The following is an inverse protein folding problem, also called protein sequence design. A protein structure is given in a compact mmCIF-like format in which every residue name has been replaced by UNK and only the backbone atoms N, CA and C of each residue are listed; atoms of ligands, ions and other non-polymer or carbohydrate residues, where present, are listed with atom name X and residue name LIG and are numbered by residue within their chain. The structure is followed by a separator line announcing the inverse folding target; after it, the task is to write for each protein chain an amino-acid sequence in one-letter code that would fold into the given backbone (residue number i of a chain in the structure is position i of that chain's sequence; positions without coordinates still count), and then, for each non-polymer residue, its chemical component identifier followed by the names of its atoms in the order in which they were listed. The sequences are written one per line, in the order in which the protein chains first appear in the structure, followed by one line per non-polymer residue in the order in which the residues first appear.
data_IF_382919117279
#
_entry.id   IF_382919117279
#
_cell.length_a   1.000
_cell.length_b   1.000
_cell.length_c   1.000
_cell.angle_alpha   90.00
_cell.angle_beta   90.00
_cell.angle_gamma   90.00
#
_symmetry.space_group_name_H-M   'P 1'
#
loop_
_entity.id
_entity.type
_entity.pdbx_description
1 polymer ?
#
# COMPACT_ATOMS: atom_id res chain seq x y z
N UNK A 1 -55.61 35.54 -32.71
CA UNK A 1 -55.65 35.23 -31.30
C UNK A 1 -56.60 35.87 -30.88
N UNK A 2 -57.55 35.42 -30.32
CA UNK A 2 -58.66 36.33 -29.37
C UNK A 2 -58.23 37.45 -27.85
N UNK A 3 -58.74 38.62 -28.26
CA UNK A 3 -58.25 39.62 -27.07
C UNK A 3 -57.99 38.90 -25.49
N UNK A 4 -58.57 37.43 -25.32
CA UNK A 4 -58.99 36.94 -24.29
C UNK A 4 -57.10 36.06 -24.08
N UNK A 5 -57.14 35.30 -25.12
CA UNK A 5 -55.69 34.59 -25.43
C UNK A 5 -54.53 35.62 -25.15
N UNK A 6 -54.48 36.77 -25.44
CA UNK A 6 -53.72 37.96 -25.57
C UNK A 6 -53.15 38.64 -24.00
N UNK A 7 -54.71 38.51 -23.76
CA UNK A 7 -54.68 39.00 -21.85
C UNK A 7 -54.04 37.64 -21.46
N UNK A 8 -54.42 36.81 -21.66
CA UNK A 8 -54.15 35.53 -20.62
C UNK A 8 -52.72 35.42 -20.77
N UNK A 9 -51.88 35.52 -21.66
CA UNK A 9 -50.41 35.46 -22.18
C UNK A 9 -49.87 36.76 -21.20
N UNK A 10 -50.04 37.87 -21.88
CA UNK A 10 -49.22 39.29 -21.33
C UNK A 10 -49.53 38.63 -19.37
N UNK A 11 -50.69 38.18 -18.98
CA UNK A 11 -50.46 37.86 -17.42
C UNK A 11 -49.96 36.63 -17.25
N UNK A 12 -49.54 35.73 -17.88
CA UNK A 12 -48.47 34.89 -17.68
C UNK A 12 -47.21 35.07 -18.14
N UNK A 13 -46.69 35.74 -19.00
CA UNK A 13 -45.23 36.84 -18.88
C UNK A 13 -45.15 37.69 -17.73
N UNK A 14 -46.26 38.14 -17.40
CA UNK A 14 -46.39 39.58 -15.96
C UNK A 14 -46.16 38.72 -14.47
N UNK A 15 -46.53 37.07 -14.61
CA UNK A 15 -46.34 36.31 -13.44
C UNK A 15 -45.17 35.80 -13.45
N UNK A 16 -44.52 35.56 -14.74
CA UNK A 16 -43.20 34.68 -15.17
C UNK A 16 -42.13 35.70 -14.49
N UNK A 17 -42.18 37.39 -14.75
CA UNK A 17 -41.04 38.21 -14.65
C UNK A 17 -41.63 38.79 -12.83
N UNK A 18 -42.73 38.57 -12.58
CA UNK A 18 -42.45 38.72 -10.58
C UNK A 18 -42.06 37.79 -10.16
N UNK A 19 -42.20 36.72 -10.73
CA UNK A 19 -41.19 34.93 -10.22
C UNK A 19 -39.87 35.67 -10.06
N UNK A 20 -39.21 35.64 -11.37
CA UNK A 20 -38.12 36.17 -11.80
C UNK A 20 -37.94 37.11 -10.59
N UNK A 21 -38.03 37.87 -10.22
CA UNK A 21 -37.76 39.76 -9.71
C UNK A 21 -37.64 38.84 -7.98
N UNK A 22 -38.84 38.00 -7.25
CA UNK A 22 -39.09 37.70 -6.69
C UNK A 22 -37.95 36.64 -5.62
N UNK A 23 -37.37 36.16 -6.99
CA UNK A 23 -36.20 34.82 -6.37
C UNK A 23 -35.13 35.82 -6.65
N UNK A 24 -34.62 36.49 -7.40
CA UNK A 24 -34.08 37.78 -7.54
C UNK A 24 -33.61 38.08 -5.88
N UNK A 25 -34.59 39.00 -5.67
CA UNK A 25 -34.41 39.48 -4.38
C UNK A 25 -34.61 38.36 -3.23
N UNK A 26 -35.17 36.90 -2.65
CA UNK A 26 -34.58 36.33 -2.23
C UNK A 26 -33.09 35.63 -1.81
N UNK A 27 -32.47 35.50 -3.62
CA UNK A 27 -31.02 35.23 -3.85
C UNK A 27 -30.69 36.32 -3.27
N UNK A 28 -31.19 37.66 -3.13
CA UNK A 28 -29.91 38.85 -3.01
C UNK A 28 -29.69 38.81 -1.61
N UNK A 29 -31.01 38.18 -0.74
CA UNK A 29 -31.42 38.54 0.74
C UNK A 29 -30.32 37.50 1.43
N UNK A 30 -30.41 36.13 0.68
CA UNK A 30 -30.08 35.31 1.21
C UNK A 30 -28.09 35.16 1.40
N UNK A 31 -28.00 35.94 -0.05
CA UNK A 31 -26.05 35.99 -0.14
C UNK A 31 -26.10 37.63 1.10
N UNK A 32 -26.48 38.14 1.07
CA UNK A 32 -26.37 39.90 1.85
C UNK A 32 -26.41 38.86 3.65
N UNK A 33 -27.04 37.88 3.76
CA UNK A 33 -27.21 37.41 4.94
C UNK A 33 -25.93 36.27 5.21
N UNK A 34 -25.51 35.73 4.04
CA UNK A 34 -24.66 34.43 4.44
C UNK A 34 -23.04 34.84 3.87
N UNK A 35 -22.81 35.80 3.13
CA UNK A 35 -21.64 36.66 2.92
C UNK A 35 -20.45 35.95 2.78
N UNK A 36 -19.96 35.70 4.23
CA UNK A 36 -19.42 35.82 5.15
C UNK A 36 -18.96 34.24 5.45
N UNK A 37 -19.93 33.57 5.03
CA UNK A 37 -19.90 31.60 5.14
C UNK A 37 -19.70 31.84 3.51
N UNK A 38 -20.42 32.04 2.72
CA UNK A 38 -20.04 31.45 1.57
C UNK A 38 -18.25 32.26 0.93
N UNK A 39 -18.15 32.98 1.45
CA UNK A 39 -16.60 33.47 1.24
C UNK A 39 -15.73 32.82 1.63
N UNK A 40 -16.01 32.46 3.35
CA UNK A 40 -15.05 31.38 4.30
C UNK A 40 -15.04 30.10 3.28
N UNK A 41 -16.25 29.26 2.78
CA UNK A 41 -16.14 28.28 2.69
C UNK A 41 -15.65 27.72 0.91
N UNK A 42 -15.94 29.33 0.07
CA UNK A 42 -14.86 29.53 -0.79
C UNK A 42 -13.36 29.77 -0.77
N UNK A 43 -12.90 30.28 0.34
CA UNK A 43 -11.48 29.92 0.80
C UNK A 43 -10.95 28.84 0.95
N UNK A 44 -11.55 28.01 1.94
CA UNK A 44 -11.94 26.50 1.87
C UNK A 44 -11.55 25.74 1.69
N UNK A 45 -12.19 25.75 0.33
CA UNK A 45 -12.03 24.94 -1.25
C UNK A 45 -10.70 25.40 -1.96
N UNK A 46 -10.71 26.92 -2.13
CA UNK A 46 -9.41 26.64 -2.81
C UNK A 46 -8.36 26.82 -2.41
N UNK A 47 -8.49 26.18 -0.87
CA UNK A 47 -7.01 26.21 -0.37
C UNK A 47 -6.93 24.54 -0.21
N UNK A 48 -7.83 23.72 0.08
CA UNK A 48 -8.14 22.13 -0.44
C UNK A 48 -7.44 21.86 -1.69
N UNK A 49 -8.02 22.39 -2.80
CA UNK A 49 -7.66 22.37 -3.92
C UNK A 49 -5.76 22.32 -4.24
N UNK A 50 -5.47 23.86 -3.88
CA UNK A 50 -3.79 23.80 -3.99
C UNK A 50 -2.85 22.83 -3.35
N UNK A 51 -3.59 22.22 -1.89
CA UNK A 51 -3.44 21.46 -0.96
C UNK A 51 -3.09 19.92 -1.61
N UNK A 52 -4.26 19.63 -2.40
CA UNK A 52 -4.28 18.27 -3.33
C UNK A 52 -3.23 18.63 -4.49
N UNK A 53 -3.00 19.43 -5.18
CA UNK A 53 -2.38 19.75 -6.31
C UNK A 53 -0.66 19.32 -6.14
N UNK A 54 -0.50 20.18 -5.11
CA UNK A 54 1.37 20.34 -4.72
C UNK A 54 1.36 19.28 -3.77
N UNK A 55 1.00 18.60 -2.85
CA UNK A 55 1.13 17.24 -2.56
C UNK A 55 1.18 16.51 -3.50
N UNK A 56 0.33 16.57 -4.67
CA UNK A 56 0.55 15.46 -6.27
C UNK A 56 1.73 15.43 -6.73
N UNK A 57 1.90 17.06 -7.03
CA UNK A 57 3.88 17.61 -7.49
C UNK A 57 4.50 17.03 -6.64
N UNK A 58 4.75 17.25 -5.50
CA UNK A 58 5.78 16.90 -4.73
C UNK A 58 5.63 15.32 -4.25
N UNK A 59 4.52 14.60 -4.46
CA UNK A 59 4.55 13.49 -4.71
C UNK A 59 5.70 12.79 -5.71
N UNK A 60 4.87 13.16 -7.13
CA UNK A 60 6.12 12.82 -8.19
C UNK A 60 7.16 13.02 -7.91
N UNK A 61 7.71 14.68 -7.65
CA UNK A 61 9.16 14.55 -7.50
C UNK A 61 10.42 13.50 -6.37
N UNK A 62 9.51 13.63 -5.51
CA UNK A 62 10.29 12.45 -4.66
C UNK A 62 10.30 11.41 -5.31
N UNK A 63 8.78 10.71 -5.83
CA UNK A 63 9.15 8.97 -6.28
C UNK A 63 10.29 9.28 -7.51
N UNK A 64 10.77 10.56 -8.07
CA UNK A 64 11.07 10.24 -9.34
C UNK A 64 12.84 10.29 -8.58
N UNK A 65 13.25 11.35 -8.09
CA UNK A 65 14.29 11.30 -7.04
C UNK A 65 14.81 9.94 -6.32
N UNK A 66 13.72 9.47 -5.58
CA UNK A 66 14.11 8.37 -4.65
C UNK A 66 14.45 7.54 -5.64
N UNK A 67 14.03 7.18 -6.81
CA UNK A 67 14.22 6.15 -7.68
C UNK A 67 15.61 6.42 -8.42
N UNK A 68 15.74 7.57 -8.75
CA UNK A 68 17.17 7.91 -9.61
C UNK A 68 18.23 7.19 -8.21
N UNK A 69 18.19 8.53 -7.08
CA UNK A 69 18.83 7.79 -6.04
C UNK A 69 19.17 6.58 -5.66
N UNK A 70 18.04 5.44 -5.88
CA UNK A 70 17.84 4.09 -5.71
C UNK A 70 18.89 3.43 -6.92
N UNK A 71 18.28 3.31 -7.64
CA UNK A 71 19.36 2.92 -8.75
C UNK A 71 20.84 3.55 -8.68
N UNK A 72 21.36 4.78 -8.32
CA UNK A 72 22.43 5.05 -7.86
C UNK A 72 23.45 4.34 -6.59
N UNK A 73 22.58 3.87 -5.73
CA UNK A 73 22.95 3.16 -4.19
C UNK A 73 23.02 1.67 -4.91
N UNK A 74 22.31 0.90 -6.23
CA UNK A 74 22.61 -0.19 -6.42
C UNK A 74 23.29 -0.30 -7.06
N UNK A 75 24.35 0.82 -7.98
CA UNK A 75 25.52 0.62 -8.77
C UNK A 75 26.75 0.81 -7.82
N UNK A 76 26.62 2.01 -6.63
CA UNK A 76 27.67 2.02 -5.34
C UNK A 76 26.97 1.91 -4.12
N UNK A 77 26.95 0.86 -3.46
CA UNK A 77 26.15 0.58 -2.39
C UNK A 77 26.60 1.47 -1.40
N UNK A 78 27.89 1.90 -1.32
CA UNK A 78 28.27 2.64 -0.20
C UNK A 78 28.13 4.27 -0.48
N UNK A 79 27.53 4.81 -1.53
CA UNK A 79 27.13 6.17 -1.99
C UNK A 79 26.02 6.88 -0.56
N UNK A 80 26.34 7.36 0.05
CA UNK A 80 25.87 8.21 1.60
C UNK A 80 24.36 9.12 1.24
N UNK A 81 24.85 10.41 -0.29
CA UNK A 81 24.11 11.02 -0.85
C UNK A 81 22.63 10.07 -1.47
N UNK A 82 23.00 9.39 -2.14
CA UNK A 82 21.82 8.40 -2.67
C UNK A 82 21.16 7.61 -1.56
N UNK A 83 21.74 7.11 -0.65
CA UNK A 83 20.81 6.72 0.72
C UNK A 83 20.41 8.01 1.55
N UNK A 84 20.90 8.66 2.10
CA UNK A 84 19.96 10.28 2.28
C UNK A 84 18.80 10.28 1.59
N UNK A 85 19.10 10.18 -0.03
CA UNK A 85 17.63 11.22 -0.59
C UNK A 85 16.72 10.31 -0.73
N UNK A 86 16.94 8.62 -0.43
CA UNK A 86 15.89 7.37 -0.90
C UNK A 86 15.09 7.86 0.58
N UNK A 87 15.61 7.97 1.71
CA UNK A 87 15.36 8.18 3.42
C UNK A 87 14.24 9.08 3.46
N UNK A 88 14.88 10.64 2.84
CA UNK A 88 13.97 11.77 2.94
C UNK A 88 12.47 11.63 1.84
N UNK A 89 13.07 11.16 0.78
CA UNK A 89 11.96 11.24 -0.61
C UNK A 89 11.06 9.89 -0.45
N UNK A 90 11.48 9.02 0.13
CA UNK A 90 10.54 7.31 0.25
C UNK A 90 10.94 6.46 0.87
N UNK A 91 10.38 6.48 2.91
CA UNK A 91 11.05 5.69 3.74
C UNK A 91 10.76 3.82 3.23
N UNK A 92 9.92 3.67 2.47
CA UNK A 92 9.28 2.36 1.94
C UNK A 92 10.45 1.94 0.95
N UNK A 93 11.40 2.72 -0.12
CA UNK A 93 12.47 2.48 -1.28
C UNK A 93 13.35 2.28 -0.50
N UNK A 94 13.40 3.15 0.94
CA UNK A 94 14.92 3.14 1.83
C UNK A 94 14.94 1.55 2.23
N UNK A 95 14.29 1.30 2.71
CA UNK A 95 13.91 -0.42 3.65
C UNK A 95 13.70 -1.31 2.27
N UNK A 96 13.71 -1.45 1.25
CA UNK A 96 13.83 -1.90 0.03
C UNK A 96 15.14 -1.72 -0.10
N UNK A 97 15.68 -0.67 -0.19
CA UNK A 97 17.55 -0.85 -0.43
C UNK A 97 18.42 -1.24 0.64
N UNK A 98 17.94 -1.17 2.05
CA UNK A 98 18.60 -1.64 3.09
C UNK A 98 18.42 -3.25 2.85
N UNK A 99 17.23 -4.16 2.76
CA UNK A 99 16.82 -5.30 2.37
C UNK A 99 18.04 -5.95 1.18
N UNK A 100 17.98 -5.69 -0.02
CA UNK A 100 18.68 -5.54 -0.76
C UNK A 100 19.96 -5.70 -0.73
N UNK A 101 20.59 -4.90 0.14
CA UNK A 101 22.25 -4.69 0.43
C UNK A 101 22.35 -5.86 1.38
N UNK A 102 21.48 -6.17 2.28
CA UNK A 102 21.48 -7.01 3.71
C UNK A 102 21.35 -8.30 3.08
N UNK A 103 20.59 -9.18 1.54
CA UNK A 103 20.85 -10.15 1.11
C UNK A 103 21.90 -10.41 0.78
N UNK A 104 22.71 -9.15 -0.11
CA UNK A 104 24.23 -9.63 -0.60
C UNK A 104 25.36 -9.76 0.79
N UNK A 105 25.56 -8.84 1.56
CA UNK A 105 25.81 -9.26 2.79
C UNK A 105 25.73 -10.53 3.81
N UNK A 106 24.81 -10.95 4.02
CA UNK A 106 23.83 -11.60 4.77
C UNK A 106 23.75 -11.10 5.68
N UNK A 107 23.17 -9.67 6.50
CA UNK A 107 23.27 -9.72 7.45
C UNK A 107 22.40 -8.45 7.72
N UNK A 108 21.44 -8.76 8.27
CA UNK A 108 20.07 -8.17 8.54
C UNK A 108 19.70 -7.49 9.59
N UNK A 109 20.21 -6.44 9.56
CA UNK A 109 19.51 -5.51 10.52
C UNK A 109 17.46 -5.57 10.76
N UNK A 110 16.93 -6.21 11.89
CA UNK A 110 15.65 -6.05 11.82
C UNK A 110 15.47 -4.31 12.26
N UNK A 111 15.85 -3.78 13.21
CA UNK A 111 15.52 -2.39 13.65
C UNK A 111 15.31 -1.25 12.69
N UNK A 112 15.83 -1.94 11.85
CA UNK A 112 15.69 -0.85 10.50
C UNK A 112 14.74 -1.11 9.06
N UNK A 113 14.12 -2.38 9.21
CA UNK A 113 13.63 -3.27 8.46
C UNK A 113 12.25 -3.45 8.75
N UNK A 114 11.45 -2.57 9.23
CA UNK A 114 9.76 -2.34 9.67
C UNK A 114 8.63 -3.26 8.74
N UNK A 115 8.47 -2.78 7.23
CA UNK A 115 7.77 -3.71 6.69
C UNK A 115 8.25 -4.88 6.08
N UNK A 116 9.88 -5.37 6.56
CA UNK A 116 9.85 -6.60 6.00
C UNK A 116 10.45 -7.23 7.23
N UNK A 117 9.75 -7.19 8.26
CA UNK A 117 10.43 -8.09 9.90
C UNK A 117 10.20 -9.64 9.51
N UNK A 118 9.16 -10.00 8.60
CA UNK A 118 8.80 -11.19 8.62
C UNK A 118 9.60 -11.97 7.74
N UNK A 119 10.03 -11.27 6.65
CA UNK A 119 11.20 -11.47 5.57
C UNK A 119 12.18 -11.94 6.16
N UNK A 120 12.60 -10.96 6.43
CA UNK A 120 14.25 -10.93 7.43
C UNK A 120 13.92 -11.62 8.66
N UNK A 121 13.09 -11.96 9.41
CA UNK A 121 12.71 -13.34 10.60
C UNK A 121 12.88 -14.85 9.63
N UNK A 122 12.15 -15.14 8.90
CA UNK A 122 12.27 -15.89 8.33
C UNK A 122 13.60 -16.41 7.46
N UNK A 123 14.36 -15.56 6.96
CA UNK A 123 15.58 -15.77 6.49
C UNK A 123 16.62 -16.02 6.99
N UNK A 124 16.67 -15.62 8.54
CA UNK A 124 17.53 -16.01 9.73
C UNK A 124 17.06 -17.34 10.18
N UNK A 125 15.41 -17.62 9.76
CA UNK A 125 15.28 -18.96 10.60
C UNK A 125 15.73 -19.78 9.66
N UNK A 126 16.04 -19.70 8.34
CA UNK A 126 17.04 -20.81 6.83
C UNK A 126 18.34 -20.51 7.65
N UNK A 127 19.00 -19.55 7.74
CA UNK A 127 20.26 -19.41 7.64
C UNK A 127 20.80 -19.81 9.13
N UNK A 128 19.85 -20.11 10.38
CA UNK A 128 20.44 -20.93 11.27
C UNK A 128 19.98 -22.21 11.12
N UNK A 129 18.88 -22.55 10.45
CA UNK A 129 17.92 -23.86 10.65
C UNK A 129 17.11 -24.08 11.81
N UNK A 130 16.80 -22.75 12.03
CA UNK A 130 16.06 -23.08 13.31
C UNK A 130 13.96 -23.57 13.42
N UNK A 131 14.10 -24.40 13.34
CA UNK A 131 12.71 -24.76 12.81
C UNK A 131 11.34 -24.40 14.14
N UNK A 132 11.84 -24.01 15.21
CA UNK A 132 10.97 -23.09 15.82
C UNK A 132 10.94 -21.26 15.41
N UNK A 133 11.54 -20.54 15.20
CA UNK A 133 11.21 -19.94 14.07
C UNK A 133 10.71 -19.71 12.83
N UNK A 134 10.90 -20.89 12.37
CA UNK A 134 10.11 -21.18 11.20
C UNK A 134 8.83 -21.38 11.08
N UNK A 135 8.12 -22.19 12.46
CA UNK A 135 6.97 -21.96 13.22
C UNK A 135 6.20 -21.26 13.32
N UNK A 136 6.85 -19.91 14.12
CA UNK A 136 6.73 -18.84 14.60
C UNK A 136 6.15 -17.96 13.43
N UNK A 137 7.24 -17.67 12.12
CA UNK A 137 6.77 -16.79 11.07
C UNK A 137 5.94 -17.21 10.52
N UNK A 138 5.86 -19.06 10.24
CA UNK A 138 4.66 -19.43 9.27
C UNK A 138 3.08 -19.46 9.99
N UNK A 139 2.99 -19.03 10.95
CA UNK A 139 1.81 -18.52 12.35
C UNK A 139 1.40 -16.71 11.57
N UNK A 140 2.44 -16.50 11.58
CA UNK A 140 1.80 -14.47 10.95
C UNK A 140 0.82 -15.20 9.90
N UNK A 141 -0.47 -14.00 10.21
CA UNK A 141 -1.52 -14.22 9.53
C UNK A 141 -1.42 -13.61 8.00
N UNK A 142 -0.54 -12.59 7.73
CA UNK A 142 -0.50 -11.89 6.05
C UNK A 142 1.05 -11.92 6.08
N UNK A 143 1.66 -13.24 5.83
CA UNK A 143 3.07 -14.04 5.57
C UNK A 143 3.06 -14.30 4.46
N UNK A 144 3.59 -14.16 3.54
CA UNK A 144 3.31 -13.86 2.21
C UNK A 144 3.86 -15.30 1.58
N UNK A 145 5.13 -15.66 2.77
CA UNK A 145 5.52 -17.14 2.46
C UNK A 145 6.00 -18.01 3.39
N UNK A 146 4.23 -17.90 4.21
CA UNK A 146 4.14 -18.74 5.17
C UNK A 146 4.04 -20.08 4.73
N UNK A 147 3.77 -20.59 3.20
CA UNK A 147 3.78 -21.85 2.87
C UNK A 147 5.14 -22.83 2.84
N UNK A 148 5.90 -21.14 2.42
CA UNK A 148 7.14 -22.04 2.54
C UNK A 148 8.16 -22.25 3.60
N UNK A 149 8.03 -21.33 4.54
CA UNK A 149 8.12 -21.91 6.01
C UNK A 149 7.33 -23.34 6.65
N UNK A 150 6.60 -23.31 6.24
CA UNK A 150 6.30 -24.49 6.78
C UNK A 150 6.90 -25.77 6.01
N UNK A 151 7.03 -25.40 4.50
CA UNK A 151 7.71 -26.51 4.07
C UNK A 151 9.65 -26.98 4.28
N UNK A 152 10.03 -25.79 4.58
CA UNK A 152 11.64 -25.52 4.97
C UNK A 152 11.42 -26.28 6.75
N UNK A 153 10.72 -25.75 7.06
CA UNK A 153 10.64 -26.61 8.45
C UNK A 153 10.48 -28.24 8.14
N UNK A 154 9.90 -28.65 7.69
CA UNK A 154 9.23 -29.98 7.14
C UNK A 154 10.70 -30.25 6.85
N UNK A 155 11.47 -30.03 5.63
CA UNK A 155 12.82 -29.89 5.14
C UNK A 155 13.81 -29.81 5.98
N UNK A 156 14.31 -29.50 6.75
CA UNK A 156 14.99 -29.88 8.22
C UNK A 156 14.59 -30.40 8.87
N UNK A 157 13.38 -30.70 9.27
CA UNK A 157 13.19 -31.79 10.02
C UNK A 157 13.29 -33.38 9.43
N UNK A 158 13.34 -33.70 7.58
CA UNK A 158 13.84 -34.39 7.12
C UNK A 158 15.47 -34.58 6.94
N UNK A 159 15.96 -33.68 7.11
CA UNK A 159 17.75 -33.64 6.96
C UNK A 159 18.05 -34.71 8.33
N UNK A 160 17.20 -33.86 9.63
CA UNK A 160 17.29 -34.04 10.73
C UNK A 160 17.02 -35.77 11.36
N UNK A 161 16.48 -36.27 10.10
CA UNK A 161 15.87 -37.78 10.25
C UNK A 161 14.71 -37.51 11.31
N UNK A 162 13.91 -36.60 11.52
CA UNK A 162 12.63 -36.88 12.12
C UNK A 162 11.30 -36.53 10.66
N UNK A 163 11.53 -37.56 10.53
CA UNK A 163 10.48 -38.33 9.28
C UNK A 163 8.89 -37.84 9.77
N UNK A 164 8.56 -38.48 10.74
CA UNK A 164 7.44 -38.19 11.37
C UNK A 164 7.21 -37.26 11.03
N UNK A 165 7.66 -36.16 12.11
CA UNK A 165 7.69 -34.92 11.86
C UNK A 165 7.04 -34.43 10.65
N UNK A 166 8.36 -34.58 9.66
CA UNK A 166 8.59 -33.57 8.66
C UNK A 166 7.06 -34.27 7.81
N UNK A 167 6.65 -35.45 8.03
CA UNK A 167 5.42 -35.64 6.90
C UNK A 167 4.25 -35.13 7.63
N UNK A 168 4.05 -35.21 8.84
CA UNK A 168 2.95 -34.19 9.39
C UNK A 168 3.12 -32.83 9.60
N UNK A 169 3.98 -32.38 9.50
CA UNK A 169 4.25 -30.77 8.56
C UNK A 169 4.07 -30.62 7.59
N UNK A 170 4.13 -31.35 6.51
CA UNK A 170 4.44 -31.13 5.00
C UNK A 170 1.67 -31.08 4.86
N UNK A 171 1.41 -31.67 5.95
CA UNK A 171 0.08 -31.81 5.36
C UNK A 171 -0.67 -30.38 5.96
N UNK A 172 0.24 -29.52 6.54
CA UNK A 172 -0.41 -28.23 7.26
C UNK A 172 -0.40 -27.52 6.12
N UNK A 173 0.09 -28.03 4.64
CA UNK A 173 0.08 -27.18 3.19
C UNK A 173 -0.81 -27.34 2.62
N UNK A 174 -1.90 -26.37 2.31
CA UNK A 174 -3.24 -26.30 0.85
C UNK A 174 -2.67 -27.36 0.20
N UNK A 175 -3.31 -28.01 -0.34
CA UNK A 175 -3.32 -28.63 -1.98
C UNK A 175 -3.59 -27.47 -3.28
N UNK A 176 -3.68 -26.57 -2.84
CA UNK A 176 -3.65 -25.30 -4.04
C UNK A 176 -2.45 -24.65 -3.94
N UNK A 177 -1.45 -24.92 -2.71
CA UNK A 177 -0.52 -23.89 -3.08
C UNK A 177 0.22 -24.34 -3.57
N UNK A 178 1.47 -22.73 -4.12
CA UNK A 178 2.39 -22.78 -5.22
C UNK A 178 3.55 -23.51 -5.04
N UNK A 179 3.73 -24.00 -3.56
CA UNK A 179 5.10 -24.85 -3.34
C UNK A 179 4.46 -26.56 -3.20
N UNK A 180 3.72 -27.01 -3.49
CA UNK A 180 2.87 -28.38 -3.88
C UNK A 180 3.81 -28.75 -4.96
N UNK A 181 4.47 -28.74 -5.66
CA UNK A 181 5.27 -29.32 -6.63
C UNK A 181 6.38 -29.26 -5.87
N UNK A 182 6.92 -28.99 -4.57
CA UNK A 182 8.12 -29.05 -3.56
C UNK A 182 7.90 -29.86 -2.69
N UNK A 183 6.52 -29.99 -2.07
CA UNK A 183 5.82 -31.18 -1.18
C UNK A 183 5.91 -32.54 -2.13
N UNK A 184 5.55 -32.57 -2.77
CA UNK A 184 5.53 -34.32 -3.46
C UNK A 184 6.78 -34.41 -3.62
N UNK A 185 7.94 -33.87 -4.07
CA UNK A 185 9.12 -34.05 -4.15
C UNK A 185 9.89 -34.62 -3.10
N UNK A 186 9.22 -34.08 -1.89
CA UNK A 186 9.92 -34.25 -0.34
C UNK A 186 9.49 -35.62 0.01
N UNK A 187 8.32 -35.57 -0.34
CA UNK A 187 6.83 -36.59 0.12
C UNK A 187 7.40 -38.06 -0.37
N UNK A 188 7.97 -37.89 -1.66
CA UNK A 188 8.76 -38.74 -2.39
C UNK A 188 9.60 -39.31 -1.82
N UNK A 189 10.67 -38.61 -1.21
CA UNK A 189 11.87 -38.92 -0.50
C UNK A 189 11.56 -39.55 0.88
N UNK A 190 10.50 -39.25 1.38
CA UNK A 190 10.38 -39.32 2.64
C UNK A 190 9.51 -40.95 2.90
N UNK A 191 8.66 -41.27 1.32
CA UNK A 191 8.05 -42.40 1.21
C UNK A 191 9.51 -43.85 1.41
N UNK A 192 10.44 -43.10 0.85
CA UNK A 192 11.39 -44.36 1.49
C UNK A 192 12.33 -44.43 2.71
N UNK A 193 11.96 -43.76 3.58
CA UNK A 193 12.56 -43.40 5.10
C UNK A 193 11.56 -44.06 5.97
#
# INVERSE_FOLDING_TARGET
MSLKENVDYVKEELNSEEKFLESFVRVERFYKKYKMIIILALIVIIGIVIGLYTTKVIQASNKHEANIAFNKLMEDPENQEAKNTIKENSQKLYEVALYAQSLKKSEFKETELRYFKELVAYQKALENQDVNKLNEVSMEKDFLLKEFAIFNKALIQAKEGKYEDAKATLKLIPADSQVNNLVAALKHYLVTK
#
